data_IF_286163328472
#
_entry.id   IF_286163328472
#
_cell.length_a   1.000
_cell.length_b   1.000
_cell.length_c   1.000
_cell.angle_alpha   90.00
_cell.angle_beta   90.00
_cell.angle_gamma   90.00
#
_symmetry.space_group_name_H-M   'P 1'
#
loop_
_entity.id
_entity.type
_entity.pdbx_description
1 polymer ?
#
# COMPACT_ATOMS: atom_id res chain seq x y z
N UNK A 1 12.85 11.52 -22.14
CA UNK A 1 13.22 10.73 -20.84
C UNK A 1 11.38 11.50 -20.07
N UNK A 2 10.73 11.00 -19.48
CA UNK A 2 9.33 11.37 -18.97
C UNK A 2 9.31 12.12 -17.72
N UNK A 3 8.89 13.19 -17.92
CA UNK A 3 8.86 14.14 -16.40
C UNK A 3 7.97 13.36 -15.10
N UNK A 4 8.14 14.03 -14.75
CA UNK A 4 8.20 13.44 -12.96
C UNK A 4 6.44 13.62 -12.83
N UNK A 5 5.99 14.28 -13.28
CA UNK A 5 4.52 14.27 -13.37
C UNK A 5 3.61 13.19 -14.34
N UNK A 6 4.15 13.12 -15.18
CA UNK A 6 4.18 11.60 -16.29
C UNK A 6 3.93 10.37 -15.84
N UNK A 7 5.25 10.17 -14.90
CA UNK A 7 5.66 8.94 -14.51
C UNK A 7 4.78 8.38 -13.35
N UNK A 8 4.06 9.79 -12.31
CA UNK A 8 3.11 9.79 -11.53
C UNK A 8 1.76 8.95 -12.20
N UNK A 9 1.42 9.87 -13.33
CA UNK A 9 -0.13 9.75 -14.14
C UNK A 9 0.18 8.17 -14.66
N UNK A 10 1.49 7.92 -15.45
CA UNK A 10 1.35 6.59 -15.77
C UNK A 10 1.32 5.70 -14.79
N UNK A 11 1.88 5.37 -13.55
CA UNK A 11 1.96 4.47 -12.40
C UNK A 11 0.68 4.46 -11.82
N UNK A 12 -0.27 5.83 -11.61
CA UNK A 12 -1.54 5.66 -11.02
C UNK A 12 -2.24 5.06 -11.95
N UNK A 13 -2.15 4.86 -13.32
CA UNK A 13 -3.56 4.08 -14.45
C UNK A 13 -2.54 2.82 -14.04
N UNK A 14 -1.65 2.15 -13.90
CA UNK A 14 -0.96 0.96 -13.98
C UNK A 14 -1.27 0.43 -12.42
N UNK A 15 -1.74 0.91 -11.29
CA UNK A 15 -1.84 0.39 -10.21
C UNK A 15 -3.54 0.33 -10.30
N UNK A 16 -4.24 1.56 -10.93
CA UNK A 16 -5.91 1.01 -11.00
C UNK A 16 -5.78 -0.24 -11.67
N UNK A 17 -5.46 -0.13 -12.77
CA UNK A 17 -5.88 -1.08 -13.34
C UNK A 17 -5.40 -2.79 -13.27
N UNK A 18 -4.78 -2.91 -12.21
CA UNK A 18 -4.19 -3.89 -11.76
C UNK A 18 -5.14 -4.07 -10.47
N UNK A 19 -5.65 -3.26 -9.59
CA UNK A 19 -6.92 -2.95 -8.98
C UNK A 19 -8.03 -3.76 -9.69
N UNK A 20 -8.69 -2.83 -10.97
CA UNK A 20 -9.52 -3.56 -11.47
C UNK A 20 -9.43 -4.98 -12.32
N UNK A 21 -8.20 -5.15 -12.51
CA UNK A 21 -7.90 -6.89 -13.39
C UNK A 21 -8.26 -7.88 -11.84
N UNK A 22 -7.86 -7.57 -10.78
CA UNK A 22 -7.98 -8.32 -9.07
C UNK A 22 -9.09 -8.85 -9.10
N UNK A 23 -10.22 -7.40 -9.11
CA UNK A 23 -11.76 -7.37 -8.88
C UNK A 23 -12.27 -8.31 -9.76
N UNK A 24 -11.97 -8.24 -11.15
CA UNK A 24 -12.27 -8.88 -12.47
C UNK A 24 -12.29 -10.72 -11.91
N UNK A 25 -10.86 -10.74 -11.81
CA UNK A 25 -10.62 -12.14 -11.36
C UNK A 25 -11.44 -12.71 -10.34
N UNK A 26 -11.10 -11.53 -8.66
CA UNK A 26 -11.88 -12.09 -7.84
C UNK A 26 -12.61 -10.86 -7.19
N UNK A 27 -13.96 -10.73 -7.09
CA UNK A 27 -14.17 -9.79 -7.07
C UNK A 27 -14.62 -9.86 -5.07
N UNK A 28 -14.15 -10.92 -4.51
CA UNK A 28 -14.00 -10.78 -3.14
C UNK A 28 -12.87 -10.11 -2.21
N UNK A 29 -12.29 -10.05 -3.39
CA UNK A 29 -11.19 -8.93 -3.02
C UNK A 29 -10.96 -7.95 -2.41
N UNK A 30 -12.05 -7.13 -3.08
CA UNK A 30 -12.87 -6.09 -2.52
C UNK A 30 -13.02 -5.80 -1.72
N UNK A 31 -13.30 -6.84 -0.53
CA UNK A 31 -13.66 -7.22 0.69
C UNK A 31 -13.18 -7.93 1.27
N UNK A 32 -12.02 -8.27 1.25
CA UNK A 32 -11.36 -9.21 1.82
C UNK A 32 -9.99 -7.92 2.47
N UNK A 33 -9.73 -8.39 3.42
CA UNK A 33 -8.62 -6.94 3.84
C UNK A 33 -7.50 -7.57 4.64
N UNK A 34 -6.32 -7.20 4.83
CA UNK A 34 -4.99 -7.18 5.33
C UNK A 34 -4.00 -5.63 5.81
N UNK A 35 -3.13 -6.00 6.50
CA UNK A 35 -2.63 -4.73 7.37
C UNK A 35 -1.51 -4.35 6.29
N UNK A 36 -1.30 -3.54 5.70
CA UNK A 36 -0.34 -3.04 4.57
C UNK A 36 0.82 -2.88 5.66
N UNK A 37 1.98 -3.52 4.73
CA UNK A 37 3.35 -3.52 5.68
C UNK A 37 4.06 -2.08 5.61
N UNK A 38 3.60 -1.63 4.46
CA UNK A 38 4.43 0.25 5.04
C UNK A 38 3.29 1.10 5.41
N UNK A 39 2.21 1.58 5.21
CA UNK A 39 1.51 2.29 6.61
C UNK A 39 0.47 1.99 6.80
N UNK A 40 0.39 0.70 7.54
CA UNK A 40 -0.13 0.03 8.60
C UNK A 40 -1.48 -0.01 8.73
N UNK A 41 -2.58 0.92 7.53
CA UNK A 41 -3.60 0.85 7.26
C UNK A 41 -4.16 -0.58 7.34
N UNK A 42 -5.61 -0.86 7.09
CA UNK A 42 -6.17 -2.29 7.00
C UNK A 42 -6.93 -1.88 5.86
N UNK A 43 -6.35 -2.47 4.59
CA UNK A 43 -6.93 -2.45 3.15
C UNK A 43 -7.19 -3.54 2.60
N UNK A 44 -8.04 -2.98 1.30
CA UNK A 44 -8.60 -3.84 0.30
C UNK A 44 -7.22 -5.08 -0.04
N UNK A 45 -7.59 -6.57 -0.67
CA UNK A 45 -6.59 -7.42 -1.00
C UNK A 45 -6.39 -6.78 -2.34
N UNK A 46 -7.65 -5.93 -2.82
CA UNK A 46 -7.49 -5.83 -4.59
C UNK A 46 -6.46 -4.61 -4.94
N UNK A 47 -5.41 -4.91 -5.97
CA UNK A 47 -4.40 -4.36 -6.17
C UNK A 47 -3.10 -3.80 -5.05
N UNK A 48 -3.51 -5.15 -4.27
CA UNK A 48 -2.12 -5.45 -3.30
C UNK A 48 -0.77 -5.94 -3.52
N UNK A 49 0.28 -6.16 -4.15
CA UNK A 49 1.02 -6.57 -3.90
C UNK A 49 2.40 -7.54 -2.94
N UNK A 50 2.92 -8.41 -3.27
CA UNK A 50 3.97 -8.89 -2.78
C UNK A 50 5.29 -8.59 -3.05
N UNK A 51 6.03 -7.66 -2.32
CA UNK A 51 7.46 -7.22 -2.48
C UNK A 51 8.06 -8.20 -1.55
N UNK A 52 8.94 -8.97 -2.29
CA UNK A 52 9.33 -10.42 -1.19
C UNK A 52 8.84 -10.98 -0.95
N UNK A 53 8.99 -12.01 0.21
CA UNK A 53 8.33 -13.38 1.09
C UNK A 53 7.72 -12.54 1.94
N UNK A 54 7.73 -10.91 2.64
CA UNK A 54 7.58 -10.60 4.11
C UNK A 54 6.85 -9.36 3.70
N UNK A 55 6.48 -9.20 2.17
CA UNK A 55 6.17 -7.27 2.69
C UNK A 55 5.19 -7.50 1.64
N UNK A 56 3.35 -7.37 2.44
CA UNK A 56 2.37 -7.27 1.27
C UNK A 56 2.35 -5.70 1.39
N UNK A 57 2.15 -4.55 0.31
CA UNK A 57 1.74 -2.93 0.41
C UNK A 57 0.41 -3.41 -0.42
N UNK A 58 -0.64 -2.21 0.03
CA UNK A 58 -1.76 -2.08 -0.48
C UNK A 58 -1.45 -1.46 -1.63
N UNK A 59 -2.48 -0.81 -2.14
CA UNK A 59 -2.94 -0.24 -3.92
C UNK A 59 -2.17 0.97 -3.42
N UNK A 60 -2.49 2.13 -2.59
CA UNK A 60 -1.60 3.46 -2.58
C UNK A 60 -0.21 3.32 -2.33
N UNK A 61 0.24 2.17 -1.54
CA UNK A 61 1.42 1.81 -0.97
C UNK A 61 2.86 1.45 -2.16
N UNK A 62 1.56 0.46 -3.10
CA UNK A 62 2.64 0.25 -4.49
C UNK A 62 2.42 1.13 -5.50
N UNK A 63 1.70 2.00 -5.65
CA UNK A 63 1.94 3.36 -6.26
C UNK A 63 2.99 4.28 -5.71
N UNK A 64 3.63 4.29 -4.48
CA UNK A 64 4.37 5.10 -3.73
C UNK A 64 6.10 4.21 -4.18
N UNK A 65 5.54 2.92 -4.33
CA UNK A 65 7.29 2.27 -4.58
C UNK A 65 7.40 2.52 -5.76
N UNK A 66 6.31 2.13 -7.01
CA UNK A 66 6.53 2.09 -8.35
C UNK A 66 7.30 3.25 -8.92
N UNK A 67 6.42 4.69 -8.32
CA UNK A 67 6.99 5.68 -8.78
C UNK A 67 8.51 6.02 -8.00
N UNK A 68 8.37 5.31 -6.61
CA UNK A 68 9.88 5.94 -6.22
C UNK A 68 10.70 5.11 -6.73
N UNK A 69 10.62 3.72 -7.50
CA UNK A 69 11.69 2.80 -8.46
C UNK A 69 12.19 3.46 -10.01
N UNK A 70 10.89 3.84 -10.26
CA UNK A 70 10.86 4.61 -11.63
C UNK A 70 11.79 6.10 -11.60
N UNK A 71 11.13 6.89 -10.58
CA UNK A 71 12.08 7.67 -10.11
C UNK A 71 13.18 8.00 -9.92
N UNK A 72 14.01 6.50 -9.51
CA UNK A 72 15.05 6.43 -8.45
C UNK A 72 15.23 7.28 -6.84
N UNK A 73 14.29 7.31 -6.53
CA UNK A 73 14.03 7.89 -5.33
C UNK A 73 14.87 6.59 -4.22
N UNK A 74 14.30 5.17 -4.45
CA UNK A 74 14.25 4.13 -3.60
C UNK A 74 14.61 2.92 -4.70
N UNK A 75 15.98 2.33 -3.76
CA UNK A 75 16.36 1.42 -4.81
C UNK A 75 15.80 -0.21 -4.34
N UNK A 76 14.79 -0.45 -3.11
CA UNK A 76 14.24 -1.55 -3.05
C UNK A 76 13.22 -1.42 -1.89
N UNK A 77 12.36 -1.98 -1.77
CA UNK A 77 11.02 -1.94 -0.97
C UNK A 77 11.14 -1.52 0.61
N UNK A 78 12.41 -1.92 1.25
CA UNK A 78 12.63 -2.25 2.50
C UNK A 78 13.15 -0.06 2.83
N UNK A 79 13.53 0.33 2.03
CA UNK A 79 13.70 1.64 2.00
C UNK A 79 12.39 2.69 2.15
N UNK A 80 11.27 2.27 1.09
CA UNK A 80 9.94 2.46 1.41
C UNK A 80 9.09 2.55 2.93
N UNK A 81 9.41 1.12 3.21
CA UNK A 81 8.52 0.95 4.44
C UNK A 81 9.70 1.21 5.70
N UNK A 82 11.06 1.92 5.40
CA UNK A 82 11.49 2.50 6.57
C UNK A 82 11.05 3.71 6.31
N UNK A 83 10.95 4.50 4.96
CA UNK A 83 10.53 5.95 5.27
C UNK A 83 9.12 6.05 5.79
N UNK A 84 7.96 5.03 6.07
CA UNK A 84 6.79 5.12 6.02
C UNK A 84 6.52 4.84 7.41
N UNK A 85 7.83 4.37 8.57
CA UNK A 85 7.43 3.48 9.59
C UNK A 85 7.34 4.92 10.65
N UNK A 86 6.88 6.47 10.56
CA UNK A 86 6.22 7.00 11.23
C UNK A 86 4.85 6.75 11.37
N UNK A 87 4.17 7.09 10.01
CA UNK A 87 2.67 6.60 9.44
C UNK A 87 2.60 4.88 9.96
N UNK A 88 3.14 4.30 9.60
CA UNK A 88 2.66 2.80 10.03
C UNK A 88 2.47 2.71 12.11
N UNK A 89 3.66 3.84 12.43
CA UNK A 89 3.58 3.30 14.06
C UNK A 89 2.26 4.03 14.54
N UNK A 90 1.88 5.20 13.82
CA UNK A 90 0.53 6.25 13.91
C UNK A 90 -1.06 5.19 13.80
N UNK A 91 -0.68 4.46 12.48
CA UNK A 91 -1.55 3.49 12.40
C UNK A 91 -1.63 2.42 13.52
N UNK A 92 -0.60 1.68 13.94
CA UNK A 92 -0.77 0.83 15.08
C UNK A 92 -1.24 1.31 16.62
N UNK A 93 -0.92 2.77 16.62
CA UNK A 93 -1.43 3.83 17.98
C UNK A 93 -2.70 3.56 17.88
N UNK A 94 -3.43 4.05 16.57
CA UNK A 94 -4.97 3.95 16.06
C UNK A 94 -5.36 3.50 16.93
N UNK A 95 -5.38 2.15 16.27
CA UNK A 95 -5.48 0.61 16.43
C UNK A 95 -5.57 0.01 17.55
N UNK A 96 -4.66 0.42 18.84
CA UNK A 96 -4.62 0.23 20.25
C UNK A 96 -5.41 1.50 20.88
N UNK A 97 -5.90 2.68 20.63
CA UNK A 97 -6.72 2.98 21.22
C UNK A 97 -8.23 3.22 20.72
N UNK A 98 -8.28 2.33 19.19
CA UNK A 98 -9.54 1.78 19.05
C UNK A 98 -10.41 0.80 19.76
N UNK A 99 -9.31 -0.14 19.66
CA UNK A 99 -9.48 -1.79 20.64
C UNK A 99 -9.67 -1.37 22.51
N UNK A 100 -9.22 -0.61 22.87
CA UNK A 100 -9.44 0.18 24.26
C UNK A 100 -11.16 1.02 24.47
N UNK A 101 -11.44 1.34 23.72
CA UNK A 101 -12.70 1.68 23.84
C UNK A 101 -13.67 0.70 23.35
N UNK A 102 -13.07 -0.46 22.71
CA UNK A 102 -14.14 -1.13 22.49
C UNK A 102 -14.39 -2.14 23.56
N UNK A 103 -13.12 -2.36 24.89
CA UNK A 103 -13.15 -3.31 25.55
C UNK A 103 -13.63 -2.15 27.13
N UNK A 104 -13.98 -0.96 26.88
CA UNK A 104 -14.91 -0.14 27.45
C UNK A 104 -15.86 -0.04 27.62
N UNK A 105 -16.60 -0.17 26.72
CA UNK A 105 -18.13 -0.53 26.08
C UNK A 105 -18.60 -1.88 26.24
#
# INVERSE_FOLDING_TARGET
MKNREEVVKEMQAVVEQMRLDDIEENPDCENEFFTCAACGDTKPLAGSVHYGQNYRLCNDCVLLAEVGFELGQIKNVEELIDAMEDKRLEADCEFLRQEQKRLEN
#
